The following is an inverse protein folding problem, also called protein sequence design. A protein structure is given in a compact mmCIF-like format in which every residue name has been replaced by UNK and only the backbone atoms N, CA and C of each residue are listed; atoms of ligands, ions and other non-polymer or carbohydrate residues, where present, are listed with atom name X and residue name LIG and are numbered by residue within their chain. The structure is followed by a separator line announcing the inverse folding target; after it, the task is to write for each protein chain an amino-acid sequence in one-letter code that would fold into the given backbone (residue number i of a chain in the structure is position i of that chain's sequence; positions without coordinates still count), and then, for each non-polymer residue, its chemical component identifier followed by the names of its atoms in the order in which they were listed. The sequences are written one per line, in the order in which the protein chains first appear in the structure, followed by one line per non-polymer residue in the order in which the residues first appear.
data_IF_861571732342
#
_entry.id   IF_861571732342
#
_cell.length_a   1.000
_cell.length_b   1.000
_cell.length_c   1.000
_cell.angle_alpha   90.00
_cell.angle_beta   90.00
_cell.angle_gamma   90.00
#
_symmetry.space_group_name_H-M   'P 1'
#
loop_
_entity.id
_entity.type
_entity.pdbx_description
1 polymer ?
#
# COMPACT_ATOMS: atom_id res chain seq x y z
N UNK A 1 -3.66 -33.48 -4.73
CA UNK A 1 -3.65 -32.17 -5.43
C UNK A 1 -4.12 -31.42 -4.30
N UNK A 2 -3.35 -30.17 -4.24
CA UNK A 2 -3.74 -29.10 -3.84
C UNK A 2 -4.92 -28.56 -3.89
N UNK A 3 -5.79 -28.31 -2.62
CA UNK A 3 -7.30 -27.37 -2.76
C UNK A 3 -6.71 -26.34 -2.98
N UNK A 4 -7.68 -25.33 -3.84
CA UNK A 4 -7.42 -23.76 -4.22
C UNK A 4 -7.80 -23.42 -3.17
N UNK A 5 -8.33 -23.26 -2.38
CA UNK A 5 -7.64 -22.85 -0.82
C UNK A 5 -6.76 -22.61 0.16
N UNK A 6 -5.38 -23.47 -0.30
CA UNK A 6 -4.22 -23.84 0.46
C UNK A 6 -3.30 -23.00 -0.66
N UNK A 7 -3.83 -22.31 -1.70
CA UNK A 7 -2.67 -21.28 -2.51
C UNK A 7 -3.52 -19.80 -1.76
N UNK A 8 -2.51 -19.14 -1.61
CA UNK A 8 -1.94 -18.12 -1.05
C UNK A 8 -2.48 -16.48 -1.99
N UNK A 9 -3.76 -16.26 -1.20
CA UNK A 9 -4.55 -15.13 -2.09
C UNK A 9 -4.09 -13.90 -2.45
N UNK A 10 -4.28 -12.87 -3.03
CA UNK A 10 -4.12 -11.66 -3.48
C UNK A 10 -3.70 -10.65 -2.55
N UNK A 11 -4.41 -10.79 -1.36
CA UNK A 11 -4.58 -9.86 0.57
C UNK A 11 -3.48 -10.47 0.57
N UNK A 12 -3.32 -11.69 0.86
CA UNK A 12 -2.04 -12.44 1.25
C UNK A 12 -0.54 -12.30 1.48
N UNK A 13 -0.72 -11.90 -0.57
CA UNK A 13 0.80 -12.46 -1.07
C UNK A 13 1.09 -10.23 -1.20
N UNK A 14 -0.51 -9.26 -0.89
CA UNK A 14 0.11 -7.86 -1.00
C UNK A 14 0.73 -7.41 0.65
N UNK A 15 -0.18 -7.83 1.40
CA UNK A 15 -0.25 -7.48 3.18
C UNK A 15 1.74 -8.02 3.25
N UNK A 16 1.70 -9.42 2.63
CA UNK A 16 3.67 -9.72 3.17
C UNK A 16 4.29 -8.88 2.64
N UNK A 17 4.22 -8.57 1.27
CA UNK A 17 5.33 -7.85 0.21
C UNK A 17 5.19 -6.30 0.84
N UNK A 18 4.58 -5.40 1.44
CA UNK A 18 4.24 -4.41 1.87
C UNK A 18 4.85 -4.52 3.70
N UNK A 19 4.27 -5.63 4.16
CA UNK A 19 4.95 -5.67 5.44
C UNK A 19 6.50 -5.59 5.30
N UNK A 20 6.78 -6.43 4.49
CA UNK A 20 8.63 -7.08 4.59
C UNK A 20 8.98 -6.09 3.87
N UNK A 21 8.54 -5.05 2.86
CA UNK A 21 9.25 -3.71 2.34
C UNK A 21 9.39 -2.29 3.22
N UNK A 22 8.61 -1.92 4.00
CA UNK A 22 8.07 -1.68 5.31
C UNK A 22 9.30 -1.83 6.13
N UNK A 23 9.41 -2.55 6.32
CA UNK A 23 10.79 -3.41 7.65
C UNK A 23 12.25 -3.97 6.90
N UNK A 24 12.14 -2.85 5.95
CA UNK A 24 13.51 -2.83 5.02
C UNK A 24 14.07 -4.53 4.60
N UNK A 25 12.40 -5.10 4.19
CA UNK A 25 13.37 -6.20 3.31
C UNK A 25 13.00 -6.81 1.73
N UNK A 26 13.41 -7.48 1.22
CA UNK A 26 12.81 -7.54 0.15
C UNK A 26 11.94 -9.07 0.09
N UNK A 27 10.41 -8.86 -0.39
CA UNK A 27 9.60 -10.23 -0.82
C UNK A 27 10.09 -10.94 -2.03
N UNK A 28 10.09 -12.19 -2.01
CA UNK A 28 10.70 -13.40 -2.82
C UNK A 28 9.46 -14.20 -2.48
N UNK A 29 8.71 -14.65 -3.74
CA UNK A 29 7.67 -15.49 -3.83
C UNK A 29 8.40 -16.50 -4.62
N UNK A 30 7.61 -17.87 -4.29
CA UNK A 30 8.15 -19.24 -4.68
C UNK A 30 6.53 -19.67 -5.10
N UNK A 31 6.87 -20.49 -6.53
CA UNK A 31 5.61 -20.85 -7.45
C UNK A 31 6.28 -22.40 -7.97
N UNK A 32 4.78 -22.80 -7.26
CA UNK A 32 5.17 -24.73 -7.85
C UNK A 32 4.39 -24.85 -9.18
N UNK A 33 5.04 -24.79 -10.22
CA UNK A 33 4.08 -25.38 -11.62
C UNK A 33 4.33 -26.76 -11.63
N UNK A 34 3.10 -27.38 -12.57
CA UNK A 34 2.53 -28.75 -12.34
C UNK A 34 3.67 -29.69 -13.06
N UNK A 35 3.86 -30.99 -13.23
CA UNK A 35 4.69 -31.51 -13.36
C UNK A 35 4.89 -31.14 -15.35
N UNK A 36 3.73 -30.87 -15.83
CA UNK A 36 3.98 -30.36 -17.05
C UNK A 36 4.78 -28.96 -17.26
N UNK A 37 4.68 -28.60 -16.07
CA UNK A 37 5.31 -26.91 -15.74
C UNK A 37 4.58 -25.94 -16.43
N UNK A 38 2.94 -26.05 -16.03
CA UNK A 38 2.04 -24.98 -16.29
C UNK A 38 1.62 -24.59 -14.78
N UNK A 39 1.68 -23.32 -14.41
CA UNK A 39 1.35 -23.02 -13.56
C UNK A 39 0.19 -22.76 -13.00
N UNK A 40 -0.45 -23.03 -12.13
CA UNK A 40 -1.88 -23.54 -12.00
C UNK A 40 -3.00 -22.21 -11.41
N UNK A 41 -3.52 -22.53 -12.08
CA UNK A 41 -5.23 -20.97 -12.08
C UNK A 41 -4.93 -20.38 -10.93
N UNK A 42 -5.60 -20.85 -9.71
CA UNK A 42 -5.07 -20.38 -8.35
C UNK A 42 -4.17 -19.20 -8.10
N UNK A 43 -2.87 -19.62 -7.71
CA UNK A 43 -1.60 -19.28 -8.26
C UNK A 43 -1.62 -18.09 -9.34
N UNK A 44 -1.85 -18.01 -10.41
CA UNK A 44 -2.13 -17.22 -11.66
C UNK A 44 -2.72 -15.89 -11.57
N UNK A 45 -3.67 -16.63 -11.31
CA UNK A 45 -5.13 -15.10 -10.95
C UNK A 45 -3.95 -14.45 -9.87
N UNK A 46 -4.36 -14.99 -9.02
CA UNK A 46 -3.73 -14.02 -7.19
C UNK A 46 -2.52 -13.67 -7.72
N UNK A 47 -1.35 -13.94 -8.91
CA UNK A 47 -0.22 -12.56 -9.12
C UNK A 47 -0.54 -12.60 -10.03
N UNK A 48 -1.54 -12.19 -10.90
CA UNK A 48 -1.87 -11.56 -11.90
C UNK A 48 -2.88 -9.93 -11.39
N UNK A 49 -3.49 -10.38 -9.94
CA UNK A 49 -4.07 -9.39 -9.39
C UNK A 49 -3.03 -8.30 -8.48
N UNK A 50 -2.19 -9.39 -8.02
CA UNK A 50 -1.10 -8.60 -7.39
C UNK A 50 0.24 -7.66 -8.36
N UNK A 51 0.18 -7.98 -9.63
CA UNK A 51 0.80 -7.56 -10.51
C UNK A 51 0.03 -5.92 -11.19
N UNK A 52 -1.61 -5.87 -11.14
CA UNK A 52 -2.78 -5.25 -11.43
C UNK A 52 -2.25 -3.86 -10.58
N UNK A 53 -2.01 -4.85 -8.86
CA UNK A 53 -2.08 -3.68 -8.12
C UNK A 53 -0.58 -2.82 -7.54
N UNK A 54 0.31 -3.55 -8.75
CA UNK A 54 1.94 -3.29 -8.48
C UNK A 54 1.89 -1.47 -9.10
N UNK A 55 1.24 -1.94 -10.38
CA UNK A 55 1.43 -0.94 -11.59
C UNK A 55 0.89 0.45 -10.90
N UNK A 56 0.12 0.43 -10.29
CA UNK A 56 0.12 1.97 -9.26
C UNK A 56 0.33 2.54 -7.79
N UNK A 57 0.68 1.33 -7.53
CA UNK A 57 1.93 0.84 -6.58
C UNK A 57 3.42 1.21 -6.02
N UNK A 58 3.68 1.58 -7.81
CA UNK A 58 5.24 1.48 -8.31
C UNK A 58 6.18 2.49 -6.99
N UNK A 59 5.62 3.67 -7.12
CA UNK A 59 5.97 4.76 -5.99
C UNK A 59 6.30 4.78 -4.57
N UNK A 60 5.04 3.69 -4.24
CA UNK A 60 5.66 3.27 -2.71
C UNK A 60 5.73 2.44 -2.23
N UNK A 61 6.12 1.60 -3.78
CA UNK A 61 7.12 0.16 -3.21
C UNK A 61 8.68 0.00 -3.66
N UNK A 62 8.79 0.05 -5.36
CA UNK A 62 10.20 0.28 -5.66
C UNK A 62 11.05 1.69 -5.30
N UNK A 63 12.16 1.16 -5.53
CA UNK A 63 13.48 2.71 -5.36
C UNK A 63 12.67 2.85 -3.91
N UNK A 64 11.99 2.81 -2.96
CA UNK A 64 11.86 3.42 -1.68
C UNK A 64 12.72 2.99 -0.72
N UNK A 65 12.91 3.41 0.70
CA UNK A 65 13.67 3.13 1.58
C UNK A 65 12.55 3.01 3.07
N UNK A 66 12.64 1.80 4.00
CA UNK A 66 11.89 1.91 5.39
C UNK A 66 11.84 3.23 5.91
N UNK A 67 11.00 3.32 6.68
CA UNK A 67 10.75 4.94 7.70
C UNK A 67 11.29 4.36 8.91
N UNK A 68 12.37 4.80 9.43
CA UNK A 68 13.27 4.10 10.72
C UNK A 68 12.74 4.68 11.62
N UNK A 69 11.76 5.53 11.76
CA UNK A 69 11.27 6.03 13.20
C UNK A 69 9.95 5.28 13.87
N UNK A 70 9.50 4.36 12.67
CA UNK A 70 8.73 3.52 12.62
C UNK A 70 7.81 2.44 11.76
N UNK A 71 7.98 1.64 11.59
CA UNK A 71 7.96 0.70 10.30
C UNK A 71 6.28 0.33 10.26
N UNK A 72 5.64 0.50 10.93
CA UNK A 72 4.11 0.26 10.87
C UNK A 72 3.65 1.11 12.20
N UNK A 73 1.71 1.53 12.08
CA UNK A 73 1.03 1.74 12.97
C UNK A 73 -0.25 0.96 12.81
N UNK A 74 -0.68 -0.19 13.55
CA UNK A 74 -1.55 -0.63 13.17
C UNK A 74 -1.60 -1.51 11.56
N UNK A 75 -2.40 -1.16 10.93
CA UNK A 75 -2.44 -1.45 9.91
C UNK A 75 -1.85 -0.62 8.68
N UNK A 76 -1.03 0.50 9.31
CA UNK A 76 -0.70 1.05 8.58
C UNK A 76 1.08 0.86 8.27
N UNK A 77 1.10 1.26 6.99
CA UNK A 77 2.60 0.69 6.52
C UNK A 77 3.36 1.62 5.75
N UNK A 78 4.83 1.71 6.12
CA UNK A 78 5.30 3.12 5.68
C UNK A 78 6.79 3.09 4.84
N UNK A 79 6.65 3.44 3.92
CA UNK A 79 8.09 3.76 3.05
C UNK A 79 8.34 5.20 2.69
N UNK A 80 9.18 5.39 2.42
CA UNK A 80 10.03 7.23 2.44
C UNK A 80 11.10 6.81 0.85
N UNK A 81 10.68 8.01 0.09
CA UNK A 81 11.77 8.32 -0.71
C UNK A 81 11.95 9.80 -0.02
N UNK A 82 13.48 10.15 -1.16
CA UNK A 82 14.00 12.18 -0.49
C UNK A 82 12.89 13.09 -1.23
N UNK A 83 11.72 12.72 -1.70
CA UNK A 83 10.76 13.67 -1.99
C UNK A 83 9.41 13.16 -1.68
N UNK A 84 9.23 12.36 -1.42
CA UNK A 84 8.11 11.33 -0.96
C UNK A 84 8.40 10.69 0.43
N UNK A 85 7.12 10.94 1.10
CA UNK A 85 6.66 9.66 2.30
C UNK A 85 5.33 8.82 1.71
N UNK A 86 5.39 7.54 1.62
CA UNK A 86 4.11 6.82 1.54
C UNK A 86 3.59 5.85 2.97
N UNK A 87 2.45 6.37 2.33
CA UNK A 87 0.98 5.35 3.92
C UNK A 87 0.48 4.43 2.85
N UNK A 88 0.45 3.20 3.44
CA UNK A 88 0.06 1.90 2.70
C UNK A 88 -1.15 1.49 3.63
N UNK A 89 -2.37 1.54 3.57
CA UNK A 89 -3.19 0.95 4.78
C UNK A 89 -3.49 -0.69 3.89
N UNK A 90 -3.28 -1.24 4.94
CA UNK A 90 -3.65 -3.06 4.79
C UNK A 90 -5.04 -3.62 5.26
N UNK A 91 -5.63 -1.94 5.47
CA UNK A 91 -7.39 -2.63 5.91
C UNK A 91 -8.10 -0.96 5.47
N UNK A 92 -9.09 -0.96 4.58
CA UNK A 92 -10.15 0.07 4.46
C UNK A 92 -10.30 1.14 5.57
N UNK A 93 -9.57 2.40 5.17
CA UNK A 93 -10.10 3.55 5.72
C UNK A 93 -11.35 3.94 5.83
N UNK A 94 -11.82 3.76 7.15
CA UNK A 94 -13.61 4.40 7.72
C UNK A 94 -13.52 5.66 7.87
N UNK A 95 -15.09 5.66 7.60
CA UNK A 95 -15.47 7.40 7.82
C UNK A 95 -14.91 8.17 6.30
N UNK A 96 -14.33 7.54 5.23
CA UNK A 96 -13.78 8.41 4.22
C UNK A 96 -12.41 9.42 4.87
N UNK A 97 -11.96 8.24 5.92
CA UNK A 97 -10.75 9.15 6.40
C UNK A 97 -9.28 8.10 6.77
N UNK A 98 -8.15 8.83 6.11
CA UNK A 98 -7.48 7.66 6.82
C UNK A 98 -6.87 8.65 7.60
N UNK A 99 -6.29 8.04 8.87
CA UNK A 99 -5.68 8.62 10.25
C UNK A 99 -4.38 8.42 10.62
N UNK A 100 -3.20 8.87 11.04
CA UNK A 100 -2.38 8.15 11.36
C UNK A 100 -1.66 9.52 12.89
N UNK A 101 -1.44 8.21 13.80
CA UNK A 101 -1.14 9.37 15.18
C UNK A 101 0.68 9.08 14.66
N UNK A 102 1.07 8.63 13.90
CA UNK A 102 2.64 8.14 13.91
C UNK A 102 3.44 9.71 13.34
N UNK A 103 4.97 9.69 14.42
CA UNK A 103 5.39 10.87 13.88
C UNK A 103 5.59 10.85 12.60
N UNK A 104 5.08 11.28 11.25
CA UNK A 104 5.27 11.27 10.09
C UNK A 104 6.08 12.65 9.45
N UNK A 105 6.90 12.68 8.78
CA UNK A 105 7.84 13.37 8.15
C UNK A 105 7.07 14.89 7.41
N UNK A 106 5.64 15.12 7.48
CA UNK A 106 4.97 16.23 6.81
C UNK A 106 5.07 17.57 7.80
N UNK A 107 5.27 18.27 6.69
CA UNK A 107 5.32 20.01 6.87
C UNK A 107 4.33 20.66 6.24
N UNK A 108 3.82 22.12 6.81
CA UNK A 108 2.85 22.59 6.21
C UNK A 108 3.33 22.75 4.67
N UNK A 109 2.01 23.01 3.47
CA UNK A 109 2.88 22.91 2.30
C UNK A 109 2.82 21.50 0.96
N UNK A 110 2.82 20.55 2.26
CA UNK A 110 2.64 19.20 1.21
C UNK A 110 1.94 18.62 0.84
N UNK A 111 1.97 18.00 -0.36
CA UNK A 111 0.26 17.95 -0.73
C UNK A 111 0.12 16.44 -0.37
N UNK A 112 -1.09 15.83 -0.32
CA UNK A 112 -1.20 14.40 -0.18
C UNK A 112 -2.19 14.07 -1.04
N UNK A 113 -1.96 13.32 -1.88
CA UNK A 113 -2.03 12.08 -2.93
C UNK A 113 -2.73 10.38 -3.18
N UNK A 114 -4.43 10.30 -2.94
CA UNK A 114 -4.55 9.55 -2.96
C UNK A 114 -4.16 8.44 -4.47
N UNK A 115 -3.59 7.18 -4.65
CA UNK A 115 -3.01 6.46 -6.01
C UNK A 115 -4.14 5.26 -5.82
N UNK A 116 -4.83 5.74 -7.27
CA UNK A 116 -6.05 5.05 -7.75
C UNK A 116 -5.54 4.06 -8.42
N UNK A 117 -6.43 2.96 -8.85
CA UNK A 117 -6.41 2.17 -10.05
C UNK A 117 -6.34 3.08 -10.79
N UNK A 118 -5.76 2.38 -12.64
CA UNK A 118 -5.30 3.18 -13.71
C UNK A 118 -4.24 4.03 -13.44
N UNK A 119 -3.64 3.83 -12.44
CA UNK A 119 -2.40 5.49 -11.89
C UNK A 119 -3.44 6.87 -11.94
N UNK A 120 -4.63 6.53 -12.10
CA UNK A 120 -4.70 7.94 -11.19
C UNK A 120 -4.32 8.46 -10.10
N UNK A 121 -4.12 9.80 -9.89
CA UNK A 121 -3.72 10.31 -8.51
C UNK A 121 -4.61 11.73 -8.02
N UNK A 122 -5.17 11.24 -7.20
CA UNK A 122 -6.54 12.45 -6.47
C UNK A 122 -5.77 13.24 -5.16
N UNK A 123 -5.40 14.32 -5.34
CA UNK A 123 -5.07 15.53 -4.41
C UNK A 123 -6.00 15.42 -3.38
N UNK A 124 -5.61 15.35 -2.20
CA UNK A 124 -6.51 15.30 -0.76
C UNK A 124 -6.38 16.01 -0.04
N UNK A 125 -7.66 16.66 0.89
CA UNK A 125 -7.29 17.63 2.07
C UNK A 125 -6.74 17.00 3.00
N UNK A 126 -6.07 17.23 4.06
CA UNK A 126 -5.49 16.75 5.14
C UNK A 126 -5.55 18.09 6.32
N UNK A 127 -5.34 17.40 7.51
CA UNK A 127 -5.01 18.41 8.44
C UNK A 127 -4.83 17.56 10.00
N UNK A 128 -3.66 18.30 11.11
CA UNK A 128 -3.82 17.55 12.06
C UNK A 128 -4.85 17.55 12.77
N UNK A 129 -5.48 16.84 13.50
CA UNK A 129 -6.48 16.98 14.72
C UNK A 129 -5.84 17.81 15.86
N UNK A 130 -7.12 18.18 16.81
CA UNK A 130 -6.47 19.32 18.00
C UNK A 130 -5.77 18.19 18.79
N UNK A 131 -5.47 16.84 18.78
CA UNK A 131 -5.02 15.94 19.87
C UNK A 131 -3.74 15.35 18.79
N UNK A 132 -3.17 16.06 18.03
CA UNK A 132 -1.98 15.74 16.70
C UNK A 132 -1.83 14.70 15.99
N UNK A 133 -3.45 14.10 15.23
CA UNK A 133 -3.42 13.33 14.97
C UNK A 133 -3.58 13.71 13.24
N UNK A 134 -2.94 13.01 12.33
CA UNK A 134 -2.76 13.36 10.76
C UNK A 134 -4.01 12.87 10.38
N UNK A 135 -5.02 13.22 9.49
CA UNK A 135 -6.26 13.06 8.77
C UNK A 135 -6.53 13.47 7.66
N UNK A 136 -6.20 12.35 6.55
CA UNK A 136 -6.35 12.54 5.00
C UNK A 136 -7.82 12.01 5.07
N UNK A 137 -8.68 13.15 4.15
CA UNK A 137 -10.08 12.89 3.48
C UNK A 137 -10.20 12.43 2.13
N UNK A 138 -10.50 11.08 2.30
CA UNK A 138 -10.71 10.22 0.97
C UNK A 138 -12.11 10.45 0.63
N UNK A 139 -12.34 10.28 -0.83
CA UNK A 139 -13.25 10.05 -1.18
C UNK A 139 -14.22 8.47 -1.46
N UNK A 140 -15.42 8.37 -0.89
CA UNK A 140 -15.65 6.73 -0.54
C UNK A 140 -15.74 5.89 -1.69
N UNK A 141 -15.99 6.79 -3.08
CA UNK A 141 -16.04 6.55 -4.65
C UNK A 141 -14.72 6.10 -4.62
N UNK A 142 -13.67 6.71 -4.20
CA UNK A 142 -12.13 6.66 -4.60
C UNK A 142 -11.82 5.17 -3.95
N UNK A 143 -12.19 5.44 -2.42
CA UNK A 143 -11.69 3.95 -1.80
C UNK A 143 -11.80 2.70 -2.50
N UNK A 144 -13.93 2.43 -2.59
CA UNK A 144 -14.29 1.33 -3.37
C UNK A 144 -13.37 0.90 -4.68
N UNK A 145 -12.74 1.69 -5.13
CA UNK A 145 -12.34 1.17 -6.82
C UNK A 145 -10.90 0.32 -6.25
N UNK A 146 -10.19 0.45 -5.12
CA UNK A 146 -8.78 -0.02 -4.47
C UNK A 146 -9.60 -1.13 -3.94
N UNK A 147 -8.72 -2.40 -3.96
CA UNK A 147 -9.06 -3.93 -2.98
C UNK A 147 -7.77 -4.03 -1.96
N UNK A 148 -8.07 -5.07 -1.33
CA UNK A 148 -6.83 -5.18 -0.66
C UNK A 148 -5.78 -4.78 0.04
N UNK A 149 -5.12 -3.19 -0.21
CA UNK A 149 -3.87 -2.60 0.00
C UNK A 149 -4.53 -0.88 -0.83
N UNK A 150 -4.18 0.20 0.40
CA UNK A 150 -4.53 1.39 -0.33
C UNK A 150 -3.57 2.02 -0.37
N UNK A 151 -3.48 3.25 -1.25
CA UNK A 151 -2.13 3.90 -1.37
C UNK A 151 -2.31 5.84 -1.01
N UNK A 152 -1.07 6.35 -0.24
CA UNK A 152 -1.23 7.54 -0.21
C UNK A 152 -0.39 8.23 -0.07
N UNK A 153 0.43 8.93 -0.83
CA UNK A 153 1.46 9.78 -1.33
C UNK A 153 1.14 10.96 -0.49
N UNK A 154 2.79 11.40 0.56
CA UNK A 154 2.60 12.84 1.08
C UNK A 154 3.95 13.10 0.20
N UNK A 155 4.04 14.35 -1.31
CA UNK A 155 5.17 14.61 -1.87
C UNK A 155 5.68 15.93 -1.20
N UNK A 156 6.64 15.90 -0.75
CA UNK A 156 7.36 17.48 -0.06
C UNK A 156 7.69 18.23 -0.67
N UNK A 157 7.48 19.69 -0.11
CA UNK A 157 7.12 20.41 -0.41
C UNK A 157 9.05 21.43 -0.59
N UNK A 158 9.80 21.76 -1.56
CA UNK A 158 11.22 22.50 -1.46
C UNK A 158 10.99 23.53 -0.42
#
# INVERSE_FOLDING_TARGET
DTPDEDYRNPTYILHSLVDIVSKNGNYLIDIGPTANGTVVSPSRTSLLKVGEWLRFAEEAIYDTQYWYVTAEEGDLRFTTKPDAFCIISLSYPTDGVLRSISSLPLKDGDVATFLGPDQSQKELAWSWSSSGVIELLVDEEELAMVQDTWLFKITYTQ
#
